data_IF_166508651792
#
_entry.id   IF_166508651792
#
_cell.length_a   1.000
_cell.length_b   1.000
_cell.length_c   1.000
_cell.angle_alpha   90.00
_cell.angle_beta   90.00
_cell.angle_gamma   90.00
#
_symmetry.space_group_name_H-M   'P 1'
#
loop_
_entity.id
_entity.type
_entity.pdbx_description
1 polymer ?
#
# COMPACT_ATOMS: atom_id res chain seq x y z
N UNK A 1 -33.78 -26.82 -26.56
CA UNK A 1 -32.96 -25.88 -26.78
C UNK A 1 -33.37 -25.64 -24.69
N UNK A 2 -32.53 -25.63 -24.46
CA UNK A 2 -32.00 -25.77 -23.14
C UNK A 2 -31.56 -24.67 -22.84
N UNK A 3 -32.01 -23.79 -22.03
CA UNK A 3 -32.17 -22.63 -20.94
C UNK A 3 -30.68 -22.58 -20.07
N UNK A 4 -30.09 -21.80 -20.17
CA UNK A 4 -28.24 -22.03 -18.73
C UNK A 4 -28.95 -21.40 -17.68
N UNK A 5 -28.97 -21.84 -16.50
CA UNK A 5 -29.38 -21.59 -15.16
C UNK A 5 -28.50 -20.29 -14.81
N UNK A 6 -29.48 -18.99 -14.11
CA UNK A 6 -28.58 -17.89 -13.52
C UNK A 6 -27.36 -17.55 -13.37
N UNK A 7 -26.98 -18.54 -12.31
CA UNK A 7 -25.65 -18.96 -11.62
C UNK A 7 -24.75 -19.61 -12.56
N UNK A 8 -25.09 -20.22 -13.65
CA UNK A 8 -24.34 -20.82 -14.84
C UNK A 8 -24.17 -19.57 -15.89
N UNK A 9 -24.57 -18.34 -15.91
CA UNK A 9 -24.37 -16.92 -16.20
C UNK A 9 -23.10 -16.07 -15.65
N UNK A 10 -23.64 -15.73 -14.35
CA UNK A 10 -22.94 -15.25 -13.56
C UNK A 10 -21.29 -15.80 -13.39
N UNK A 11 -21.26 -17.08 -13.52
CA UNK A 11 -19.88 -17.49 -13.58
C UNK A 11 -19.05 -17.80 -14.46
N UNK A 12 -19.64 -18.06 -15.54
CA UNK A 12 -19.68 -17.72 -17.40
C UNK A 12 -19.01 -16.21 -17.47
N UNK A 13 -19.72 -15.11 -16.69
CA UNK A 13 -19.23 -13.71 -16.56
C UNK A 13 -18.15 -13.09 -15.59
N UNK A 14 -17.38 -14.16 -15.09
CA UNK A 14 -16.39 -14.36 -13.89
C UNK A 14 -15.50 -15.35 -15.02
N UNK A 15 -15.40 -15.73 -15.94
CA UNK A 15 -14.37 -16.47 -16.87
C UNK A 15 -14.14 -15.16 -18.31
N UNK A 16 -14.54 -13.81 -18.26
CA UNK A 16 -14.03 -13.05 -19.06
C UNK A 16 -12.65 -13.04 -18.87
N UNK A 17 -11.92 -13.42 -20.52
CA UNK A 17 -10.20 -13.39 -20.30
C UNK A 17 -9.76 -11.96 -19.83
N UNK A 18 -8.69 -12.52 -19.43
CA UNK A 18 -7.25 -10.98 -18.35
C UNK A 18 -7.83 -9.81 -18.12
N UNK A 19 -9.13 -9.59 -17.93
CA UNK A 19 -9.33 -8.44 -17.32
C UNK A 19 -9.79 -8.28 -16.09
N UNK A 20 -8.55 -8.11 -15.12
CA UNK A 20 -8.99 -7.63 -13.98
C UNK A 20 -10.56 -7.19 -13.95
N UNK A 21 -11.74 -7.22 -13.29
CA UNK A 21 -12.73 -6.52 -12.60
C UNK A 21 -12.40 -5.08 -12.54
N UNK A 22 -13.29 -4.47 -13.07
CA UNK A 22 -13.04 -2.45 -12.59
C UNK A 22 -13.34 -2.30 -11.14
N UNK A 23 -12.08 -1.93 -11.16
CA UNK A 23 -11.70 -1.69 -9.23
C UNK A 23 -10.69 -3.08 -8.47
N UNK A 24 -10.59 -3.54 -9.59
CA UNK A 24 -8.86 -4.50 -8.88
C UNK A 24 -7.84 -3.34 -9.04
N UNK A 25 -7.39 -2.40 -7.77
CA UNK A 25 -6.02 -2.01 -7.85
C UNK A 25 -5.21 -3.39 -8.07
N UNK A 26 -4.06 -2.66 -8.70
CA UNK A 26 -3.15 -4.06 -8.85
C UNK A 26 -2.23 -3.92 -8.22
N UNK A 27 -2.07 -4.88 -6.52
CA UNK A 27 -1.20 -4.94 -5.47
C UNK A 27 -0.55 -4.97 -6.35
N UNK A 28 1.54 -4.01 -6.37
CA UNK A 28 2.24 -4.34 -6.52
C UNK A 28 2.91 -5.21 -5.37
N UNK A 29 3.23 -6.08 -5.25
CA UNK A 29 4.36 -6.75 -4.21
C UNK A 29 5.70 -6.49 -4.53
N UNK A 30 6.14 -5.35 -3.68
CA UNK A 30 7.58 -5.00 -3.64
C UNK A 30 8.05 -5.83 -2.48
N UNK A 31 9.65 -6.52 -2.47
CA UNK A 31 9.61 -7.54 -1.75
C UNK A 31 10.88 -6.60 -1.18
N UNK A 32 11.07 -6.70 0.39
CA UNK A 32 11.29 -5.48 1.16
C UNK A 32 13.06 -6.50 1.44
N UNK A 33 13.70 -6.06 1.08
CA UNK A 33 14.87 -7.07 0.72
C UNK A 33 16.35 -6.49 2.42
N UNK A 34 15.91 -5.87 2.97
CA UNK A 34 16.75 -5.39 4.30
C UNK A 34 15.92 -6.18 5.49
N UNK A 35 16.27 -7.25 6.19
CA UNK A 35 16.06 -8.40 6.92
C UNK A 35 15.87 -7.31 8.17
N UNK A 36 16.48 -6.64 8.63
CA UNK A 36 17.16 -5.90 9.88
C UNK A 36 15.95 -4.89 10.05
N UNK A 37 15.57 -3.74 9.07
CA UNK A 37 14.44 -3.41 8.90
C UNK A 37 13.12 -4.03 8.88
N UNK A 38 12.70 -5.29 8.13
CA UNK A 38 11.46 -6.25 8.56
C UNK A 38 11.79 -6.54 9.81
N UNK A 39 12.52 -7.50 10.25
CA UNK A 39 12.55 -7.14 11.84
C UNK A 39 11.90 -6.08 12.91
N UNK A 40 12.26 -4.92 12.51
CA UNK A 40 11.84 -4.11 13.38
C UNK A 40 9.93 -3.31 12.74
N UNK A 41 10.06 -3.86 11.56
CA UNK A 41 8.69 -3.20 11.04
C UNK A 41 7.71 -4.63 11.55
N UNK A 42 8.02 -5.90 11.96
CA UNK A 42 7.40 -6.82 12.28
C UNK A 42 7.17 -6.32 14.03
N UNK A 43 7.61 -6.15 14.83
CA UNK A 43 8.12 -5.63 16.14
C UNK A 43 6.66 -4.29 16.38
N UNK A 44 7.01 -3.65 15.53
CA UNK A 44 6.22 -2.57 15.50
C UNK A 44 4.73 -2.55 15.21
N UNK A 45 4.51 -3.37 14.42
CA UNK A 45 3.29 -3.91 14.11
C UNK A 45 2.39 -4.39 14.87
N UNK A 46 3.25 -5.27 15.82
CA UNK A 46 3.00 -6.36 17.09
C UNK A 46 2.60 -5.61 17.96
N UNK A 47 3.76 -4.72 18.49
CA UNK A 47 3.12 -3.60 19.62
C UNK A 47 2.35 -2.43 19.52
N UNK A 48 2.54 -2.14 18.34
CA UNK A 48 1.23 -1.15 18.16
C UNK A 48 -0.11 -1.75 17.77
N UNK A 49 -0.07 -2.90 17.73
CA UNK A 49 -1.66 -3.63 17.05
C UNK A 49 -2.44 -2.97 16.03
N UNK A 50 -1.39 -3.00 14.62
CA UNK A 50 -1.70 -2.04 13.86
C UNK A 50 -2.72 -3.18 12.81
N UNK A 51 -3.86 -2.74 12.36
CA UNK A 51 -5.25 -4.03 11.94
C UNK A 51 -4.43 -3.89 10.73
N UNK A 52 -4.30 -5.25 10.35
CA UNK A 52 -4.00 -5.51 8.84
C UNK A 52 -4.93 -5.34 7.78
N UNK A 53 -6.27 -5.69 8.48
CA UNK A 53 -7.45 -6.14 7.51
C UNK A 53 -8.68 -4.49 8.17
N UNK A 54 -9.31 -4.03 7.54
CA UNK A 54 -10.38 -3.58 7.93
C UNK A 54 -11.77 -3.46 6.96
N UNK A 55 -12.72 -3.78 8.09
CA UNK A 55 -14.15 -4.31 7.32
C UNK A 55 -14.76 -2.70 6.70
N UNK A 56 -14.36 -2.62 5.14
CA UNK A 56 -14.91 -1.25 4.46
C UNK A 56 -16.44 -0.62 4.77
N UNK A 57 -16.90 -0.32 5.20
CA UNK A 57 -18.39 -0.10 5.49
C UNK A 57 -19.42 0.03 4.34
N UNK A 58 -19.00 0.11 2.93
CA UNK A 58 -19.52 0.23 2.05
C UNK A 58 -19.85 -1.09 1.45
N UNK A 59 -18.62 -1.89 1.27
CA UNK A 59 -18.73 -2.96 0.59
C UNK A 59 -19.29 -4.10 1.48
N UNK A 60 -18.95 -3.94 2.51
CA UNK A 60 -19.04 -5.08 3.85
C UNK A 60 -17.62 -6.26 3.82
N UNK A 61 -16.71 -5.97 3.03
CA UNK A 61 -15.76 -6.89 2.98
C UNK A 61 -14.59 -6.66 4.41
N UNK A 62 -14.13 -7.46 4.12
CA UNK A 62 -12.62 -7.16 4.54
C UNK A 62 -11.52 -7.14 3.49
N UNK A 63 -11.06 -5.47 3.48
CA UNK A 63 -9.92 -5.32 2.67
C UNK A 63 -8.63 -5.30 3.74
N UNK A 64 -7.30 -4.98 2.42
CA UNK A 64 -6.56 -4.72 3.31
C UNK A 64 -6.16 -3.55 3.81
N UNK A 65 -5.97 -2.81 5.26
CA UNK A 65 -5.57 -1.46 5.50
C UNK A 65 -4.47 -1.29 5.35
N UNK A 66 -4.96 0.05 4.78
CA UNK A 66 -3.89 0.82 5.14
C UNK A 66 -2.69 0.93 6.85
N UNK A 67 -1.58 0.83 6.38
CA UNK A 67 -0.55 0.86 7.82
C UNK A 67 -0.58 1.97 8.65
N UNK A 68 -0.72 3.27 7.81
CA UNK A 68 -0.83 4.69 7.99
C UNK A 68 -1.50 5.86 7.24
N UNK A 69 -2.62 7.09 7.60
CA UNK A 69 -2.86 7.92 6.60
C UNK A 69 -2.25 8.80 7.31
N UNK A 70 -0.97 9.44 6.27
CA UNK A 70 -0.30 9.82 6.33
C UNK A 70 -0.25 11.52 4.88
N UNK A 71 -0.16 12.32 5.11
CA UNK A 71 -0.38 13.85 4.31
C UNK A 71 1.16 14.07 3.92
N UNK A 72 1.23 14.37 2.40
CA UNK A 72 2.36 14.83 1.73
C UNK A 72 3.39 16.04 2.61
N UNK A 73 2.61 16.68 3.48
CA UNK A 73 3.74 17.56 4.44
C UNK A 73 4.20 17.01 5.05
N UNK A 74 3.34 15.87 6.21
CA UNK A 74 4.15 15.01 6.79
C UNK A 74 5.23 14.11 6.89
N UNK A 75 5.02 13.64 5.70
CA UNK A 75 6.14 12.75 4.81
C UNK A 75 7.61 13.69 3.93
N UNK A 76 7.14 14.93 4.12
CA UNK A 76 8.15 15.73 3.80
C UNK A 76 9.08 16.18 4.86
N UNK A 77 8.50 16.53 6.36
CA UNK A 77 8.49 16.78 7.67
C UNK A 77 9.77 15.71 7.74
N UNK A 78 9.32 14.36 8.37
CA UNK A 78 10.73 13.45 8.30
C UNK A 78 11.44 13.21 7.72
N UNK A 79 11.22 13.35 6.24
CA UNK A 79 12.29 13.56 5.34
C UNK A 79 13.46 14.54 5.21
N UNK A 80 12.82 15.80 5.42
CA UNK A 80 13.76 16.75 6.18
C UNK A 80 14.61 16.64 7.57
N UNK A 81 13.65 15.83 8.59
CA UNK A 81 14.60 15.66 9.54
C UNK A 81 15.17 14.67 9.49
N UNK A 82 15.14 13.40 8.56
CA UNK A 82 16.23 12.45 8.31
C UNK A 82 17.42 13.07 8.03
N UNK A 83 17.36 14.03 6.79
CA UNK A 83 18.59 14.26 6.23
C UNK A 83 19.02 15.26 7.03
N UNK A 84 18.74 16.06 8.25
CA UNK A 84 19.22 16.71 9.25
C UNK A 84 20.27 15.51 9.85
N UNK A 85 19.84 14.57 10.35
CA UNK A 85 20.28 13.99 11.34
C UNK A 85 21.18 13.09 10.45
N UNK A 86 21.21 12.81 9.62
CA UNK A 86 22.25 12.22 8.78
C UNK A 86 23.34 13.22 8.74
N UNK A 87 23.30 14.35 8.30
CA UNK A 87 23.82 15.61 8.78
C UNK A 87 25.13 15.74 9.54
N UNK A 88 24.02 15.61 10.68
CA UNK A 88 24.94 15.65 12.03
C UNK A 88 25.83 14.09 12.28
N UNK A 89 25.31 13.37 11.76
CA UNK A 89 26.27 12.06 11.48
C UNK A 89 27.51 12.18 10.55
N UNK A 90 27.49 12.90 9.92
CA UNK A 90 29.18 13.76 8.96
C UNK A 90 28.31 12.97 7.80
N UNK A 91 27.12 12.12 7.38
CA UNK A 91 26.97 12.08 6.18
C UNK A 91 26.14 13.02 5.22
N UNK A 92 26.86 13.42 3.57
CA UNK A 92 26.19 14.52 3.14
C UNK A 92 25.68 13.29 1.94
N UNK A 93 24.57 13.74 1.46
CA UNK A 93 24.01 13.17 0.39
C UNK A 93 24.39 14.24 -0.93
N UNK A 94 25.04 13.64 -2.11
CA UNK A 94 25.04 14.24 -3.41
C UNK A 94 24.20 15.04 -3.93
N UNK A 95 22.75 14.38 -3.94
CA UNK A 95 21.85 14.75 -4.83
C UNK A 95 20.75 15.09 -3.56
N UNK A 96 19.59 16.33 -3.69
CA UNK A 96 18.81 16.67 -3.15
C UNK A 96 17.64 15.45 -2.97
N UNK A 97 17.53 15.15 -1.61
CA UNK A 97 16.71 14.31 -1.05
C UNK A 97 15.26 14.82 -1.21
N UNK A 98 13.94 14.82 -2.16
CA UNK A 98 12.90 15.03 -2.07
C UNK A 98 11.94 13.75 -2.36
N UNK A 99 10.71 14.08 -1.96
CA UNK A 99 9.44 12.85 -1.64
C UNK A 99 9.28 13.44 -3.24
N UNK A 100 9.17 11.73 -4.09
CA UNK A 100 9.01 11.83 -5.52
C UNK A 100 7.22 12.21 -6.04
N UNK A 101 6.24 12.69 -4.79
CA UNK A 101 4.98 12.94 -4.88
C UNK A 101 4.44 13.70 -6.59
N UNK A 102 3.91 13.62 -7.02
CA UNK A 102 3.32 14.16 -8.34
C UNK A 102 3.05 15.86 -8.10
N UNK A 103 3.03 16.48 -8.47
CA UNK A 103 2.60 18.02 -8.24
C UNK A 103 1.59 17.80 -9.31
N UNK A 104 0.50 17.25 -8.67
CA UNK A 104 -1.12 17.39 -9.93
C UNK A 104 -1.08 18.98 -9.84
N UNK A 105 -1.55 19.78 -10.52
CA UNK A 105 -1.91 21.21 -10.79
C UNK A 105 -3.51 20.82 -11.05
#
# INVERSE_FOLDING_TARGET
>A
MQLATLKQRTEKAARTAGRAPAGSQVHRLVPLSDHHYVSQLQMMVATLKIPLERRNKRTGRMEKARIWEITDRTVRTWLSEAVEAAAADGVTFSVPVTPKLKLLR
#
